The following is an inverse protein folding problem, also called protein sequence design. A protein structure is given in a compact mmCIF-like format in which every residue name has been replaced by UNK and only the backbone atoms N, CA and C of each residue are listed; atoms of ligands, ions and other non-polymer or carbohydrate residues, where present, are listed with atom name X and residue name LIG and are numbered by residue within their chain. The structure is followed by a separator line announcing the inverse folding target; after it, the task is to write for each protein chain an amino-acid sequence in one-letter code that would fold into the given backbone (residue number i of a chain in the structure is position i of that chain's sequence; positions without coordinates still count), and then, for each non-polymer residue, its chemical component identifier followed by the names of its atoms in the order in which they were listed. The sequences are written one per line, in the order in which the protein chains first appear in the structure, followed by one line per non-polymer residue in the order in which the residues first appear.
data_IF_609330855167
#
_entry.id   IF_609330855167
#
_cell.length_a   1.000
_cell.length_b   1.000
_cell.length_c   1.000
_cell.angle_alpha   90.00
_cell.angle_beta   90.00
_cell.angle_gamma   90.00
#
_symmetry.space_group_name_H-M   'P 1'
#
loop_
_entity.id
_entity.type
_entity.pdbx_description
1 polymer ?
#
# COMPACT_ATOMS: atom_id res chain seq x y z
N UNK A 1 12.03 13.48 6.67
CA UNK A 1 11.11 12.70 6.53
C UNK A 1 10.16 12.13 5.75
N UNK A 2 10.51 11.65 4.46
CA UNK A 2 9.87 11.58 3.63
C UNK A 2 9.86 9.86 3.30
N UNK A 3 8.96 8.83 4.12
CA UNK A 3 8.54 7.48 3.87
C UNK A 3 8.34 7.18 5.08
N UNK A 4 6.79 7.35 5.87
CA UNK A 4 5.61 7.23 6.97
C UNK A 4 5.61 5.56 6.32
N UNK A 5 5.13 5.74 5.12
CA UNK A 5 4.09 4.56 4.81
C UNK A 5 4.75 3.44 3.26
N UNK A 6 4.28 2.31 3.72
CA UNK A 6 4.85 1.50 2.88
C UNK A 6 3.12 0.60 2.63
N UNK A 7 3.16 0.25 1.22
CA UNK A 7 1.72 -0.65 0.99
C UNK A 7 2.14 -1.04 -0.25
N UNK A 8 2.29 -2.51 0.42
CA UNK A 8 2.62 -3.68 -0.94
C UNK A 8 1.52 -4.44 -0.98
N UNK A 9 1.58 -3.86 -2.54
CA UNK A 9 -0.04 -5.04 -3.22
C UNK A 9 0.39 -6.22 -3.88
N UNK A 10 -0.25 -7.29 -3.22
CA UNK A 10 -0.05 -8.51 -3.61
C UNK A 10 -0.88 -8.89 -4.62
N UNK A 11 -0.41 -9.99 -5.60
CA UNK A 11 -1.30 -10.87 -6.26
C UNK A 11 -1.17 -12.36 -5.40
N UNK A 12 -1.87 -12.48 -5.60
CA UNK A 12 -2.45 -13.85 -4.19
C UNK A 12 -1.96 -14.08 -2.43
N UNK A 13 -1.54 -13.12 -2.17
CA UNK A 13 -1.44 -12.69 -0.44
C UNK A 13 -2.29 -11.70 -0.25
N UNK A 14 -2.38 -11.63 1.18
CA UNK A 14 -2.62 -10.44 1.79
C UNK A 14 -2.13 -9.73 1.68
N UNK A 15 -2.54 -8.47 1.17
CA UNK A 15 -2.24 -7.12 0.54
C UNK A 15 -1.47 -6.36 2.54
N UNK A 16 -0.85 -5.35 2.11
CA UNK A 16 0.28 -4.89 3.58
C UNK A 16 0.26 -3.39 3.14
N UNK A 17 -0.02 -2.93 4.75
CA UNK A 17 -0.17 -1.14 4.82
C UNK A 17 1.20 -1.31 6.09
N UNK A 18 1.97 -0.66 6.15
CA UNK A 18 2.79 -1.07 7.00
C UNK A 18 3.35 0.64 7.72
N UNK A 19 3.47 1.28 8.81
CA UNK A 19 4.00 2.77 9.36
C UNK A 19 5.07 2.84 10.00
N UNK A 20 6.26 2.92 8.75
CA UNK A 20 7.28 2.29 9.20
C UNK A 20 8.51 3.09 10.20
N UNK A 21 7.54 4.58 10.55
CA UNK A 21 7.81 5.23 11.23
C UNK A 21 7.48 4.64 12.95
N UNK A 22 6.60 4.46 13.19
CA UNK A 22 6.14 3.85 14.62
C UNK A 22 6.35 2.14 14.49
N UNK A 23 6.61 1.32 13.38
CA UNK A 23 6.83 0.05 13.32
C UNK A 23 7.50 0.08 12.16
N UNK A 24 9.16 0.22 12.73
CA UNK A 24 10.35 -0.13 11.90
C UNK A 24 10.86 -1.74 11.57
N UNK A 25 9.81 -2.26 12.27
CA UNK A 25 9.92 -3.85 11.82
C UNK A 25 8.79 -4.61 10.65
N UNK A 26 8.07 -3.53 10.30
CA UNK A 26 6.60 -4.16 9.65
C UNK A 26 6.22 -5.44 10.07
N UNK A 27 5.80 -5.63 11.59
CA UNK A 27 5.09 -6.46 12.23
C UNK A 27 3.52 -6.41 12.63
N UNK A 28 3.08 -5.32 12.42
CA UNK A 28 1.78 -4.66 12.25
C UNK A 28 1.21 -4.37 10.71
N UNK A 29 0.44 -5.47 10.19
CA UNK A 29 -0.37 -5.28 8.86
C UNK A 29 -1.46 -4.77 9.45
N UNK A 30 -1.72 -2.97 8.54
CA UNK A 30 -2.64 -2.22 8.71
C UNK A 30 -3.43 -2.25 7.55
N UNK A 31 -3.26 -3.02 6.59
CA UNK A 31 -4.25 -3.24 5.59
C UNK A 31 -6.02 -3.08 5.29
N UNK A 32 -6.09 -3.70 6.48
CA UNK A 32 -7.72 -4.40 6.99
C UNK A 32 -8.56 -3.79 7.38
N UNK A 33 -7.45 -2.24 8.78
CA UNK A 33 -8.24 -2.22 9.51
C UNK A 33 -8.96 -0.53 8.96
N UNK A 34 -10.35 -0.73 9.46
CA UNK A 34 -10.95 0.73 9.05
C UNK A 34 -10.47 1.95 9.13
N UNK A 35 -9.88 2.05 10.30
CA UNK A 35 -8.97 3.77 9.71
C UNK A 35 -7.99 3.83 9.03
N UNK A 36 -7.75 2.78 8.23
CA UNK A 36 -6.69 3.02 7.51
C UNK A 36 -7.16 3.15 5.89
N UNK A 37 -8.63 2.94 5.89
CA UNK A 37 -8.82 2.82 4.23
C UNK A 37 -8.70 4.05 3.26
N UNK A 38 -8.68 5.11 4.14
CA UNK A 38 -8.18 6.22 2.82
C UNK A 38 -7.19 6.57 2.94
N UNK A 39 -6.13 5.79 3.83
CA UNK A 39 -4.38 5.53 3.26
C UNK A 39 -3.91 5.08 2.09
N UNK A 40 -5.06 3.28 2.70
CA UNK A 40 -4.99 2.17 1.64
C UNK A 40 -5.16 2.89 -0.15
N UNK A 41 -6.18 3.64 -0.01
CA UNK A 41 -7.11 3.89 -1.35
C UNK A 41 -5.74 5.22 -1.87
N UNK A 42 -5.55 6.07 -1.14
CA UNK A 42 -4.77 7.29 -1.47
C UNK A 42 -3.41 6.77 -2.37
N UNK A 43 -2.39 5.51 -1.66
CA UNK A 43 -1.17 5.19 -2.00
C UNK A 43 -1.83 4.01 -3.20
N UNK A 44 -2.55 3.21 -3.10
CA UNK A 44 -3.34 2.73 -4.72
C UNK A 44 -3.73 3.49 -5.50
N UNK A 45 -3.92 4.41 -5.51
CA UNK A 45 -4.41 5.89 -6.91
C UNK A 45 -2.66 6.22 -7.71
N UNK A 46 -1.93 6.31 -6.51
CA UNK A 46 -0.22 6.58 -6.38
C UNK A 46 -0.18 5.89 -7.63
N UNK A 47 -0.28 4.53 -7.21
CA UNK A 47 0.61 3.07 -7.90
C UNK A 47 -0.07 3.47 -9.07
N UNK A 48 -1.67 3.39 -9.10
CA UNK A 48 -1.74 3.07 -10.42
C UNK A 48 -1.33 4.23 -11.02
N UNK A 49 -1.39 5.51 -11.14
CA UNK A 49 -0.74 6.51 -11.88
C UNK A 49 0.55 5.88 -12.34
N UNK A 50 1.26 5.56 -11.42
CA UNK A 50 2.80 5.16 -12.01
C UNK A 50 2.60 3.99 -13.04
N UNK A 51 1.73 2.67 -12.65
CA UNK A 51 1.75 2.01 -13.63
C UNK A 51 1.41 2.61 -15.12
N UNK A 52 0.50 3.26 -14.96
CA UNK A 52 -0.06 3.99 -16.39
C UNK A 52 1.03 4.37 -16.91
N UNK A 53 1.97 5.21 -15.68
CA UNK A 53 2.99 5.90 -16.78
C UNK A 53 4.61 4.69 -17.49
N UNK A 54 4.54 3.64 -16.37
CA UNK A 54 5.91 2.71 -16.89
C UNK A 54 5.34 1.78 -17.62
N UNK A 55 3.86 1.66 -18.23
CA UNK A 55 3.16 0.39 -18.61
C UNK A 55 3.14 -0.56 -18.10
N UNK A 56 3.47 -0.65 -16.54
CA UNK A 56 3.19 -1.89 -15.84
C UNK A 56 1.43 -2.24 -16.10
N UNK A 57 1.31 -3.60 -15.99
CA UNK A 57 -0.05 -4.49 -15.97
C UNK A 57 -0.41 -4.97 -15.42
N UNK A 58 0.17 -5.13 -13.72
CA UNK A 58 0.01 -6.03 -12.65
C UNK A 58 -1.31 -4.69 -12.30
N UNK A 59 -2.44 -5.39 -11.62
CA UNK A 59 -3.70 -4.95 -11.18
C UNK A 59 -2.85 -4.10 -10.03
N UNK A 60 -3.28 -2.98 -9.48
CA UNK A 60 -3.54 -2.93 -7.93
C UNK A 60 -4.25 -3.86 -7.22
N UNK A 61 -3.97 -4.58 -6.42
CA UNK A 61 -4.72 -5.76 -5.42
C UNK A 61 -5.96 -4.22 -5.12
N UNK A 62 -6.93 -4.73 -5.00
CA UNK A 62 -8.30 -4.11 -4.49
C UNK A 62 -8.29 -4.31 -2.76
N UNK A 63 -8.43 -3.14 -2.55
CA UNK A 63 -9.19 -2.53 -0.74
C UNK A 63 -10.51 -4.19 -0.54
#
# INVERSE_FOLDING_TARGET
MLNRWELNPCDGDPCELSDTESDPHEIDNLYGRPDHRDRVRAMAAVIGIWQHWTGDTVPPSAP
#
